data_IF_032247790620
#
_entry.id   IF_032247790620
#
_cell.length_a   1.000
_cell.length_b   1.000
_cell.length_c   1.000
_cell.angle_alpha   90.00
_cell.angle_beta   90.00
_cell.angle_gamma   90.00
#
_symmetry.space_group_name_H-M   'P 1'
#
loop_
_entity.id
_entity.type
_entity.pdbx_description
1 polymer ?
#
# COMPACT_ATOMS: atom_id res chain seq x y z
N UNK A 1 10.18 -4.20 -11.07
CA UNK A 1 9.28 -5.75 -10.60
C UNK A 1 8.28 -4.88 -10.02
N UNK A 2 7.23 -5.48 -10.22
CA UNK A 2 5.61 -5.00 -10.22
C UNK A 2 4.72 -6.03 -9.00
N UNK A 3 4.44 -5.31 -8.17
CA UNK A 3 3.37 -5.88 -7.01
C UNK A 3 2.47 -5.15 -7.26
N UNK A 4 1.23 -5.71 -6.22
CA UNK A 4 -0.05 -4.95 -6.13
C UNK A 4 -1.06 -5.36 -4.48
N UNK A 5 -1.17 -4.35 -3.54
CA UNK A 5 -2.11 -4.90 -3.11
C UNK A 5 -3.52 -3.78 -3.07
N UNK A 6 -4.42 -4.28 -2.73
CA UNK A 6 -5.89 -4.15 -2.41
C UNK A 6 -6.43 -3.01 -1.01
N UNK A 7 -6.90 -1.89 -1.69
CA UNK A 7 -7.10 -1.24 -0.19
C UNK A 7 -8.10 -0.12 -0.11
N UNK A 8 -8.36 0.67 0.64
CA UNK A 8 -9.72 1.60 0.58
C UNK A 8 -8.94 2.93 1.17
N UNK A 9 -9.44 4.31 0.22
CA UNK A 9 -9.37 5.51 1.34
C UNK A 9 -11.26 5.34 2.01
N UNK A 10 -11.12 6.34 2.73
CA UNK A 10 -12.37 6.77 3.53
C UNK A 10 -12.85 8.20 2.78
N UNK A 11 -14.04 8.30 2.49
CA UNK A 11 -14.48 9.72 2.33
C UNK A 11 -16.13 9.43 2.89
N UNK A 12 -15.84 10.52 4.04
CA UNK A 12 -16.97 10.53 5.04
C UNK A 12 -17.03 8.95 5.64
N UNK A 13 -18.43 8.11 5.20
CA UNK A 13 -18.50 6.80 5.86
C UNK A 13 -18.20 5.67 4.76
N UNK A 14 -17.86 5.96 3.71
CA UNK A 14 -17.85 4.99 2.34
C UNK A 14 -16.30 4.98 2.31
N UNK A 15 -16.19 3.57 1.45
CA UNK A 15 -14.46 3.12 1.33
C UNK A 15 -14.88 2.87 -0.33
N UNK A 16 -14.12 3.46 -0.28
CA UNK A 16 -13.28 4.18 -2.38
C UNK A 16 -12.41 3.13 -2.58
N UNK A 17 -12.24 1.76 -3.84
CA UNK A 17 -11.11 1.21 -3.50
C UNK A 17 -10.19 2.05 -3.96
N UNK A 18 -8.51 1.70 -3.10
CA UNK A 18 -6.88 1.92 -3.89
C UNK A 18 -6.55 0.49 -4.03
N UNK A 19 -5.86 0.61 -4.87
CA UNK A 19 -5.17 -0.20 -5.72
C UNK A 19 -3.36 0.59 -5.06
N UNK A 20 -2.85 -0.28 -4.24
CA UNK A 20 -1.36 0.13 -3.63
C UNK A 20 -0.70 -0.62 -5.15
N UNK A 21 0.08 -0.21 -6.09
CA UNK A 21 0.97 -0.43 -6.57
C UNK A 21 2.43 -0.13 -6.21
N UNK A 22 3.74 -1.28 -6.02
CA UNK A 22 5.05 -0.90 -5.73
C UNK A 22 5.56 -1.34 -6.96
N UNK A 23 6.50 -0.75 -7.51
CA UNK A 23 7.69 -0.97 -8.50
C UNK A 23 8.52 -0.47 -8.27
N UNK A 24 9.60 -1.47 -8.12
CA UNK A 24 11.23 -1.41 -8.08
C UNK A 24 12.02 -1.86 -9.52
N UNK A 25 12.98 -0.11 -9.51
CA UNK A 25 13.05 0.06 -10.65
C UNK A 25 14.98 0.53 -11.03
N UNK A 26 15.91 0.11 -11.78
CA UNK A 26 17.23 0.01 -11.30
C UNK A 26 17.72 1.99 -11.34
N UNK A 27 18.24 1.84 -10.20
CA UNK A 27 19.19 3.27 -10.04
C UNK A 27 19.19 3.82 -8.51
N UNK A 28 19.55 5.37 -8.06
CA UNK A 28 19.74 5.79 -6.95
C UNK A 28 18.54 5.62 -5.89
N UNK A 29 19.12 4.52 -4.78
CA UNK A 29 18.06 4.36 -3.74
C UNK A 29 16.95 5.72 -3.30
N UNK A 30 15.87 5.34 -3.24
CA UNK A 30 14.86 6.69 -3.42
C UNK A 30 13.17 5.80 -3.70
N UNK A 31 12.45 6.28 -2.70
CA UNK A 31 11.07 6.66 -2.89
C UNK A 31 10.57 7.09 -2.81
N UNK A 32 9.54 7.15 -4.11
CA UNK A 32 8.68 8.29 -4.69
C UNK A 32 7.17 7.52 -4.17
N UNK A 33 6.49 8.84 -4.32
CA UNK A 33 4.78 8.25 -3.62
C UNK A 33 3.60 8.74 -4.71
N UNK A 34 3.66 8.53 -5.71
CA UNK A 34 2.30 9.51 -6.33
C UNK A 34 0.63 8.87 -6.38
N UNK A 35 -0.23 9.69 -7.08
CA UNK A 35 -1.49 9.33 -6.86
C UNK A 35 -2.29 10.30 -6.14
N UNK A 36 -2.03 11.36 -5.65
CA UNK A 36 -2.48 12.21 -4.92
C UNK A 36 -2.50 11.64 -3.13
N UNK A 37 -1.31 11.62 -2.19
CA UNK A 37 -1.38 11.17 -1.10
C UNK A 37 -1.66 12.49 -0.35
N UNK A 38 -1.90 12.66 0.97
CA UNK A 38 -1.61 13.79 2.20
C UNK A 38 -0.29 13.62 2.46
N UNK A 39 -0.15 14.43 3.90
CA UNK A 39 1.15 14.25 4.08
C UNK A 39 1.26 13.71 5.26
N UNK A 40 0.16 12.80 5.70
CA UNK A 40 0.08 11.29 6.80
C UNK A 40 0.47 10.21 5.99
N UNK A 41 0.34 10.20 4.35
CA UNK A 41 0.94 8.92 3.68
C UNK A 41 2.27 9.41 2.84
N UNK A 42 2.34 10.75 2.89
CA UNK A 42 3.95 10.59 2.68
C UNK A 42 4.93 10.92 2.93
N UNK A 43 4.32 10.52 4.67
CA UNK A 43 5.50 10.39 6.05
C UNK A 43 5.60 9.03 6.32
N UNK A 44 4.41 7.91 5.30
CA UNK A 44 4.56 6.64 5.78
C UNK A 44 5.68 5.97 4.85
N UNK A 45 6.65 6.66 4.11
CA UNK A 45 7.57 6.30 3.72
C UNK A 45 8.54 5.61 4.74
N UNK A 46 8.73 6.37 5.75
CA UNK A 46 9.74 6.37 6.86
C UNK A 46 9.48 5.22 7.46
N UNK A 47 7.61 5.60 8.13
CA UNK A 47 7.44 4.04 8.40
C UNK A 47 7.55 3.14 7.75
N UNK A 48 7.10 2.58 7.17
CA UNK A 48 7.10 1.50 6.55
C UNK A 48 8.73 1.03 6.43
N UNK A 49 9.37 1.71 6.01
CA UNK A 49 11.02 1.88 5.72
C UNK A 49 11.42 0.81 8.00
N UNK A 50 11.12 1.90 8.15
CA UNK A 50 11.35 1.02 10.44
C UNK A 50 11.01 0.40 10.33
N UNK A 51 9.62 -0.33 9.93
CA UNK A 51 8.50 -0.86 10.32
C UNK A 51 9.39 -2.56 10.04
N UNK A 52 9.41 -2.62 8.81
CA UNK A 52 10.05 -3.46 8.03
C UNK A 52 11.49 -4.12 8.45
N UNK A 53 12.33 -3.08 8.38
CA UNK A 53 13.93 -3.28 9.35
C UNK A 53 13.80 -3.84 10.76
N UNK A 54 12.32 -3.30 11.56
CA UNK A 54 12.35 -3.99 12.97
C UNK A 54 11.63 -5.02 12.88
N UNK A 55 11.14 -5.36 12.13
CA UNK A 55 10.19 -6.88 11.89
C UNK A 55 11.17 -7.84 11.20
N UNK A 56 12.33 -7.37 10.91
CA UNK A 56 13.03 -8.24 10.20
C UNK A 56 12.95 -8.65 8.99
N UNK A 57 12.78 -7.62 8.10
CA UNK A 57 12.70 -7.73 6.25
C UNK A 57 13.91 -6.64 6.34
N UNK A 58 14.28 -6.73 4.90
CA UNK A 58 15.06 -5.73 4.28
C UNK A 58 14.07 -4.88 3.27
N UNK A 59 14.44 -3.66 3.41
CA UNK A 59 14.60 -2.88 2.53
C UNK A 59 15.14 -2.43 1.08
N UNK A 60 14.15 -2.55 -0.14
CA UNK A 60 15.06 -2.45 -1.57
C UNK A 60 16.51 -1.18 -1.36
N UNK A 61 17.18 -1.20 -2.04
CA UNK A 61 18.48 -0.66 -2.13
C UNK A 61 18.51 0.15 -3.47
N UNK A 62 17.10 0.07 -4.12
CA UNK A 62 16.64 0.21 -5.58
C UNK A 62 15.89 1.66 -5.21
N UNK A 63 15.63 2.39 -6.54
CA UNK A 63 14.38 3.15 -6.88
C UNK A 63 13.30 2.26 -6.55
N UNK A 64 12.02 3.11 -5.52
CA UNK A 64 10.94 2.25 -5.42
C UNK A 64 9.99 3.39 -5.74
N UNK A 65 8.87 2.92 -6.41
CA UNK A 65 7.67 4.22 -7.25
C UNK A 65 6.74 3.14 -6.17
N UNK A 66 5.85 3.73 -5.85
CA UNK A 66 4.84 3.68 -5.06
C UNK A 66 3.25 4.50 -5.75
N UNK A 67 2.81 3.62 -6.06
CA UNK A 67 1.40 4.35 -6.98
C UNK A 67 0.35 3.55 -6.19
N UNK A 68 -0.95 4.94 -5.71
CA UNK A 68 -1.88 4.91 -5.26
C UNK A 68 -3.20 5.40 -6.36
N UNK A 69 -3.62 4.06 -6.88
CA UNK A 69 -5.06 4.08 -7.91
C UNK A 69 -6.32 4.10 -7.45
N UNK A 70 -7.22 4.78 -7.49
CA UNK A 70 -6.92 6.15 -8.91
C UNK A 70 -6.15 7.52 -8.50
N UNK A 71 -5.81 7.91 -9.62
CA UNK A 71 -5.14 9.55 -9.51
C UNK A 71 -5.85 9.98 -9.11
N UNK A 72 -7.35 10.54 -9.71
CA UNK A 72 -7.84 11.18 -9.29
C UNK A 72 -8.72 11.53 -7.69
N UNK A 73 -8.46 9.97 -7.11
CA UNK A 73 -9.23 10.60 -5.81
C UNK A 73 -7.78 10.56 -4.68
N UNK A 74 -8.26 11.52 -4.06
CA UNK A 74 -7.07 11.91 -2.63
C UNK A 74 -7.65 10.95 -1.39
N UNK A 75 -5.98 9.99 -1.34
CA UNK A 75 -6.29 9.53 0.18
C UNK A 75 -5.34 10.20 1.02
N UNK A 76 -5.94 9.84 2.33
CA UNK A 76 -5.71 10.67 3.42
C UNK A 76 -5.45 9.83 4.45
N UNK A 77 -4.71 9.58 5.18
CA UNK A 77 -4.24 8.98 6.45
C UNK A 77 -3.34 7.90 6.77
N UNK A 78 -2.93 7.31 7.69
CA UNK A 78 -1.95 6.45 7.67
C UNK A 78 -2.46 4.88 7.40
N UNK A 79 -3.65 4.78 6.67
CA UNK A 79 -4.16 3.38 6.91
C UNK A 79 -3.55 2.94 5.35
N UNK A 80 -2.75 3.51 4.73
CA UNK A 80 -1.73 2.79 3.31
C UNK A 80 -0.55 2.11 4.12
N UNK A 81 -0.17 2.26 5.24
CA UNK A 81 1.02 1.76 5.59
C UNK A 81 1.56 0.62 5.25
N UNK A 82 -0.04 -0.82 6.36
CA UNK A 82 0.48 -1.86 5.43
C UNK A 82 0.43 -2.47 3.89
N UNK A 83 -0.66 -2.07 3.55
CA UNK A 83 -0.56 -2.47 2.03
C UNK A 83 0.73 -1.84 1.26
N UNK A 84 1.16 -0.47 1.86
CA UNK A 84 2.23 -0.41 1.12
C UNK A 84 3.57 -1.87 1.24
N UNK A 85 3.81 -1.63 2.64
CA UNK A 85 4.84 -2.65 3.31
C UNK A 85 5.27 -3.93 2.49
N UNK A 86 3.32 -4.50 2.34
CA UNK A 86 2.90 -5.90 1.43
C UNK A 86 3.12 -5.83 0.27
N UNK A 87 3.05 -4.97 -0.08
CA UNK A 87 3.17 -4.46 -1.93
C UNK A 87 5.01 -4.66 -2.09
N UNK A 88 5.25 -4.02 -1.32
CA UNK A 88 7.06 -4.20 -1.52
C UNK A 88 7.66 -5.08 -0.67
N UNK A 89 7.48 -5.99 -0.07
CA UNK A 89 7.59 -7.15 -0.16
C UNK A 89 7.63 -7.93 -0.76
N UNK A 90 6.35 -8.17 -1.05
CA UNK A 90 6.37 -8.76 -2.72
C UNK A 90 7.13 -8.72 -3.55
N UNK A 91 6.67 -7.04 -3.81
CA UNK A 91 7.78 -6.49 -5.54
C UNK A 91 9.59 -6.73 -5.18
N UNK A 92 10.06 -6.77 -3.49
CA UNK A 92 11.38 -7.45 -3.38
C UNK A 92 11.49 -8.75 -3.02
N UNK A 93 10.65 -9.82 -3.12
CA UNK A 93 10.52 -10.84 -3.17
C UNK A 93 10.98 -11.72 -2.03
N UNK A 94 10.55 -10.93 -1.02
CA UNK A 94 10.13 -11.66 0.32
C UNK A 94 9.16 -12.21 0.82
N UNK A 95 8.13 -12.08 -0.11
CA UNK A 95 6.95 -12.32 0.15
C UNK A 95 6.13 -13.19 -1.12
N UNK A 96 5.74 -14.30 -1.16
CA UNK A 96 5.23 -14.58 -2.38
C UNK A 96 4.01 -13.95 -2.97
N UNK A 97 3.72 -14.07 -4.25
CA UNK A 97 2.59 -12.69 -5.02
C UNK A 97 1.37 -13.48 -4.62
N UNK A 98 0.95 -14.67 -4.38
CA UNK A 98 0.04 -15.36 -4.37
C UNK A 98 -0.65 -14.75 -3.02
N UNK A 99 0.04 -14.64 -1.92
CA UNK A 99 -0.49 -13.75 -0.66
C UNK A 99 -1.07 -12.92 -0.71
N UNK A 100 -0.91 -12.16 -1.63
CA UNK A 100 -2.15 -10.76 -1.93
C UNK A 100 -2.94 -10.99 -2.64
N UNK A 101 -2.85 -11.79 -3.33
CA UNK A 101 -4.59 -12.45 -4.39
C UNK A 101 -5.86 -11.94 -3.86
N UNK A 102 -6.24 -11.07 -4.18
CA UNK A 102 -7.59 -10.83 -3.44
C UNK A 102 -7.87 -10.20 -1.77
N UNK A 103 -6.60 -10.15 -1.52
CA UNK A 103 -6.47 -9.40 0.00
C UNK A 103 -6.74 -8.05 -0.28
N UNK A 104 -7.89 -7.66 0.55
CA UNK A 104 -7.80 -6.36 0.91
C UNK A 104 -7.32 -5.87 2.53
N UNK A 105 -6.47 -5.02 2.17
CA UNK A 105 -5.78 -4.47 3.48
C UNK A 105 -5.64 -3.03 3.51
N UNK A 106 -5.43 -2.68 5.08
CA UNK A 106 -5.66 -1.48 5.58
C UNK A 106 -5.01 -1.47 7.18
N UNK A 107 -4.14 -0.78 7.63
CA UNK A 107 -3.76 -0.63 8.36
C UNK A 107 -2.85 0.55 8.90
N UNK A 108 -2.31 0.99 9.73
CA UNK A 108 -1.18 1.85 10.37
C UNK A 108 -0.02 0.69 10.73
N UNK A 109 1.33 1.12 10.46
CA UNK A 109 2.55 0.88 11.12
C UNK A 109 3.49 1.28 12.09
N UNK A 110 3.42 1.08 13.46
CA UNK A 110 4.75 1.79 13.89
C UNK A 110 5.85 1.39 13.79
N UNK A 111 6.76 2.11 13.91
CA UNK A 111 8.30 2.10 14.04
C UNK A 111 8.80 0.60 14.29
N UNK A 112 8.45 0.10 15.26
CA UNK A 112 8.78 -1.26 15.81
C UNK A 112 8.42 -2.30 14.94
N UNK A 113 7.27 -2.23 14.07
CA UNK A 113 6.95 -3.06 13.47
C UNK A 113 5.22 -3.58 13.90
N UNK A 114 4.83 -2.88 15.19
CA UNK A 114 3.55 -3.27 15.56
C UNK A 114 2.01 -2.94 14.31
N UNK A 115 1.21 -3.54 14.00
CA UNK A 115 0.14 -2.92 12.76
C UNK A 115 -1.06 -2.16 14.51
N UNK A 116 -1.22 -1.06 13.49
CA UNK A 116 -2.16 -0.47 14.88
C UNK A 116 -3.49 -0.68 14.15
N UNK A 117 -4.48 -0.02 14.91
CA UNK A 117 -5.96 -0.04 14.31
C UNK A 117 -6.39 1.37 13.22
N UNK A 118 -6.46 1.06 12.30
CA UNK A 118 -7.12 2.38 11.80
C UNK A 118 -8.61 2.22 11.27
N UNK A 119 -9.01 3.61 11.20
CA UNK A 119 -10.73 4.01 10.90
C UNK A 119 -11.25 3.57 10.09
N UNK A 120 -11.84 2.47 9.43
CA UNK A 120 -13.21 2.86 8.27
C UNK A 120 -12.82 1.04 8.28
N UNK A 121 -12.39 0.13 9.13
CA UNK A 121 -12.06 -1.18 8.94
C UNK A 121 -13.76 -1.67 8.73
N UNK A 122 -14.57 -1.13 8.95
CA UNK A 122 -16.20 -1.74 9.13
C UNK A 122 -16.32 -1.27 7.72
N UNK A 123 -16.00 -0.03 7.24
CA UNK A 123 -16.54 0.19 5.67
C UNK A 123 -15.49 -1.16 5.11
N UNK A 124 -14.59 -0.88 4.86
CA UNK A 124 -13.87 -1.87 4.35
C UNK A 124 -14.08 -3.51 4.28
N UNK A 125 -14.19 -4.07 5.31
CA UNK A 125 -15.37 -5.35 5.58
C UNK A 125 -16.47 -5.21 4.90
N UNK A 126 -17.39 -4.50 5.26
CA UNK A 126 -18.45 -4.71 4.33
C UNK A 126 -18.67 -4.23 3.23
N UNK A 127 -17.58 -4.05 2.19
CA UNK A 127 -17.54 -3.76 0.93
C UNK A 127 -17.68 -5.35 0.14
N UNK A 128 -18.89 -5.25 -0.98
CA UNK A 128 -19.03 -6.24 -1.77
C UNK A 128 -17.83 -6.67 -1.94
N UNK A 129 -17.61 -7.71 -1.93
CA UNK A 129 -16.71 -8.72 -3.05
C UNK A 129 -16.61 -8.65 -4.16
N UNK A 130 -16.21 -7.37 -4.63
CA UNK A 130 -16.30 -7.19 -6.48
C UNK A 130 -15.08 -7.60 -6.42
N UNK A 131 -14.75 -7.96 -7.13
CA UNK A 131 -12.75 -8.15 -7.56
C UNK A 131 -12.36 -7.10 -7.50
N UNK A 132 -11.43 -6.92 -6.52
CA UNK A 132 -10.56 -5.01 -6.82
C UNK A 132 -10.34 -5.09 -8.89
N UNK A 133 -10.21 -3.67 -8.58
CA UNK A 133 -10.79 -3.00 -10.43
C UNK A 133 -9.82 -4.06 -11.01
N UNK A 134 -10.61 -4.88 -12.11
CA UNK A 134 -9.48 -5.37 -13.04
C UNK A 134 -8.13 -5.12 -13.58
N UNK A 135 -7.63 -5.63 -14.13
CA UNK A 135 -6.54 -5.09 -14.90
C UNK A 135 -6.71 -4.25 -15.54
N UNK A 136 -6.94 -2.80 -15.78
CA UNK A 136 -7.59 -2.15 -16.71
C UNK A 136 -7.35 -2.74 -18.57
N UNK A 137 -7.93 -2.66 -19.30
CA UNK A 137 -7.74 -3.37 -20.45
C UNK A 137 -7.06 -2.23 -20.96
N UNK A 138 -6.12 -2.96 -21.89
CA UNK A 138 -5.58 -2.49 -22.93
C UNK A 138 -6.48 -3.26 -24.16
N UNK A 139 -6.76 -1.91 -24.98
CA UNK A 139 -7.74 -2.22 -26.27
C UNK A 139 -6.28 -0.88 -26.89
#
# INVERSE_FOLDING_TARGET
MLARCLSASLQGLEARPVVVEVDLAPGLPGVQLVGLPDKAIQESRERVRSALRNSGFRGPLVRVVINLAPADLRKEGPSFDLPIALALLVASGQLARPQLEGLWCAGELGLDGSLRPCRGVIALAERPSSKGPGPGGSS
#
